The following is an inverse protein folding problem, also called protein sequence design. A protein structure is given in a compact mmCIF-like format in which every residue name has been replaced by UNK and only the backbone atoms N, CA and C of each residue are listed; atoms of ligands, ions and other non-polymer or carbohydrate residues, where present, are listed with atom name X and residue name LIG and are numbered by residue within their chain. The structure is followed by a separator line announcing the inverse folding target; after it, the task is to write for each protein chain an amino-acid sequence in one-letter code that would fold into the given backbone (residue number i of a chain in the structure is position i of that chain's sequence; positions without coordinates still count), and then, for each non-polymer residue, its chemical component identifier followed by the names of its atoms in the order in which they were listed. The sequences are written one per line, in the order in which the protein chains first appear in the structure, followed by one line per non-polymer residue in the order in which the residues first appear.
data_IF_193020925565
#
_entry.id   IF_193020925565
#
_cell.length_a   1.000
_cell.length_b   1.000
_cell.length_c   1.000
_cell.angle_alpha   90.00
_cell.angle_beta   90.00
_cell.angle_gamma   90.00
#
_symmetry.space_group_name_H-M   'P 1'
#
loop_
_entity.id
_entity.type
_entity.pdbx_description
1 polymer ?
#
# COMPACT_ATOMS: atom_id res chain seq x y z
N UNK A 1 1.26 31.50 45.85
CA UNK A 1 1.82 31.77 44.44
C UNK A 1 2.11 30.15 43.71
N UNK A 2 0.82 29.87 43.49
CA UNK A 2 1.04 28.33 43.04
C UNK A 2 0.76 28.46 41.11
N UNK A 3 2.25 27.77 40.78
CA UNK A 3 2.71 27.90 39.39
C UNK A 3 2.38 26.65 39.00
N UNK A 4 1.20 27.04 38.29
CA UNK A 4 0.19 25.46 37.08
C UNK A 4 1.18 25.02 36.03
N UNK A 5 1.90 24.04 35.91
CA UNK A 5 2.97 23.35 35.16
C UNK A 5 1.94 23.14 34.41
N UNK A 6 1.70 23.38 33.11
CA UNK A 6 0.56 22.90 32.18
C UNK A 6 1.66 22.17 31.66
N UNK A 7 0.85 20.41 31.55
CA UNK A 7 1.39 19.37 31.48
C UNK A 7 1.31 19.47 29.37
N UNK A 8 2.03 19.90 28.64
CA UNK A 8 1.67 19.33 27.05
C UNK A 8 2.01 18.24 27.17
N UNK A 9 0.73 17.27 27.10
CA UNK A 9 0.60 16.26 26.53
C UNK A 9 0.89 16.01 25.08
N UNK A 10 2.36 15.51 24.81
CA UNK A 10 2.65 14.82 23.65
C UNK A 10 1.60 13.55 23.78
N UNK A 11 0.38 13.67 22.66
CA UNK A 11 -0.34 12.80 22.48
C UNK A 11 0.67 12.38 21.35
N UNK A 12 1.82 11.61 21.20
CA UNK A 12 2.54 10.86 20.21
C UNK A 12 2.04 10.02 19.35
N UNK A 13 1.80 9.89 18.18
CA UNK A 13 0.33 9.21 17.54
C UNK A 13 1.70 8.12 17.31
N UNK A 14 1.14 6.98 18.66
CA UNK A 14 1.95 5.71 18.99
C UNK A 14 0.96 4.61 17.52
N UNK A 15 1.97 3.88 16.55
CA UNK A 15 1.08 3.53 15.90
C UNK A 15 0.52 2.66 15.84
N UNK A 16 -0.82 2.42 16.42
CA UNK A 16 -1.87 1.46 17.13
C UNK A 16 -1.68 0.25 15.82
N UNK A 17 -1.41 -1.09 16.86
CA UNK A 17 -2.09 -2.31 15.78
C UNK A 17 -3.39 -2.52 16.47
N UNK A 18 -4.11 -2.25 15.27
CA UNK A 18 -5.68 -2.41 14.75
C UNK A 18 -5.83 -4.13 15.66
N UNK A 19 -7.10 -4.34 15.67
CA UNK A 19 -7.99 -5.33 16.11
C UNK A 19 -7.66 -6.39 14.42
N UNK A 20 -7.33 -5.83 13.37
CA UNK A 20 -7.30 -7.01 12.09
C UNK A 20 -5.82 -6.79 11.92
N UNK A 21 -4.91 -6.58 12.52
CA UNK A 21 -3.77 -6.67 12.03
C UNK A 21 -2.85 -7.73 12.91
N UNK A 22 -1.75 -8.28 12.55
CA UNK A 22 -1.34 -9.48 13.34
C UNK A 22 0.41 -9.32 13.70
N UNK A 23 1.02 -8.04 12.76
CA UNK A 23 1.81 -7.45 13.01
C UNK A 23 1.98 -6.30 12.58
N UNK A 24 3.06 -5.61 13.44
CA UNK A 24 3.26 -4.33 12.85
C UNK A 24 4.97 -3.98 12.41
N UNK A 25 5.09 -3.69 11.34
CA UNK A 25 6.52 -3.46 10.46
C UNK A 25 6.73 -2.01 10.30
N UNK A 26 7.84 -1.73 10.80
CA UNK A 26 8.24 -0.25 10.69
C UNK A 26 6.69 0.71 10.48
N UNK A 27 5.95 1.07 10.98
CA UNK A 27 4.23 1.41 11.58
C UNK A 27 3.75 0.74 10.47
N UNK A 28 3.53 -0.48 9.33
CA UNK A 28 3.00 -0.61 8.36
C UNK A 28 2.83 -1.98 8.92
N UNK A 29 1.21 -2.19 8.65
CA UNK A 29 0.63 -3.41 9.38
C UNK A 29 0.34 -4.39 8.35
N UNK A 30 0.78 -5.39 8.82
CA UNK A 30 0.52 -6.79 8.02
C UNK A 30 -0.75 -7.44 8.92
N UNK A 31 -1.78 -7.57 8.05
CA UNK A 31 -3.28 -7.67 7.72
C UNK A 31 -3.46 -9.06 8.41
N UNK A 32 -4.44 -9.36 9.33
CA UNK A 32 -5.16 -10.45 9.46
C UNK A 32 -5.52 -11.17 8.50
N UNK A 33 -6.27 -10.44 7.11
CA UNK A 33 -6.83 -11.16 5.70
C UNK A 33 -5.55 -11.79 4.91
N UNK A 34 -4.39 -10.58 5.00
CA UNK A 34 -3.01 -11.20 4.61
C UNK A 34 -2.61 -12.74 5.40
N UNK A 35 -2.62 -12.52 6.82
CA UNK A 35 -2.55 -13.98 6.82
C UNK A 35 -2.88 -14.69 6.64
N UNK A 36 -4.13 -14.86 6.86
CA UNK A 36 -5.05 -15.80 6.46
C UNK A 36 -4.85 -16.27 5.46
N UNK A 37 -4.96 -15.30 4.12
CA UNK A 37 -4.28 -16.15 2.68
C UNK A 37 -3.55 -16.88 2.73
N UNK A 38 -2.29 -16.38 3.23
CA UNK A 38 -1.00 -16.76 3.13
C UNK A 38 -1.10 -18.43 3.84
N UNK A 39 -1.55 -18.13 5.47
CA UNK A 39 -1.90 -19.73 6.00
C UNK A 39 -2.87 -20.58 4.69
N UNK A 40 -3.49 -20.21 4.38
CA UNK A 40 -4.48 -20.82 3.55
C UNK A 40 -3.88 -21.37 2.07
N UNK A 41 -2.57 -20.95 1.49
CA UNK A 41 -1.97 -21.14 0.53
C UNK A 41 -0.94 -22.34 1.17
N UNK A 42 -0.29 -22.00 1.85
CA UNK A 42 0.39 -22.72 2.91
C UNK A 42 0.19 -23.87 3.33
N UNK A 43 -0.79 -24.03 3.45
CA UNK A 43 -1.63 -25.29 4.29
C UNK A 43 -2.70 -25.99 3.13
N UNK A 44 -2.96 -25.74 1.62
CA UNK A 44 -3.04 -26.24 0.59
C UNK A 44 -1.81 -27.21 0.20
N UNK A 45 -0.93 -26.43 0.09
CA UNK A 45 0.48 -27.55 -0.39
C UNK A 45 1.15 -28.49 0.82
N UNK A 46 1.16 -28.12 2.04
CA UNK A 46 1.14 -29.33 2.82
C UNK A 46 0.91 -30.04 3.01
N UNK A 47 1.09 -31.33 3.31
CA UNK A 47 0.35 -32.89 3.16
C UNK A 47 -0.12 -33.08 4.76
N UNK A 48 0.48 -32.63 5.54
CA UNK A 48 0.25 -32.69 7.28
C UNK A 48 -0.31 -31.39 7.84
N UNK A 49 -0.74 -31.96 8.98
CA UNK A 49 -1.44 -30.24 9.45
C UNK A 49 -0.58 -29.24 9.95
N UNK A 50 -1.22 -28.61 10.04
CA UNK A 50 -0.72 -27.11 10.28
C UNK A 50 -0.04 -27.12 11.83
N UNK A 51 1.42 -26.83 12.08
CA UNK A 51 1.97 -26.85 13.62
C UNK A 51 2.32 -24.96 13.87
N UNK A 52 2.31 -25.18 15.26
CA UNK A 52 2.41 -23.46 15.78
C UNK A 52 3.71 -23.23 14.95
N UNK A 53 4.88 -24.01 14.72
CA UNK A 53 5.85 -23.65 14.36
C UNK A 53 5.73 -23.39 12.63
N UNK A 54 4.78 -23.89 11.83
CA UNK A 54 4.34 -23.19 10.73
C UNK A 54 3.30 -21.85 10.68
N UNK A 55 2.87 -21.44 11.35
CA UNK A 55 2.28 -20.20 11.68
C UNK A 55 3.10 -18.96 12.04
N UNK A 56 3.87 -19.28 13.04
CA UNK A 56 5.27 -18.86 13.07
C UNK A 56 5.96 -18.44 11.68
N UNK A 57 6.46 -19.49 10.73
CA UNK A 57 6.92 -20.02 9.79
C UNK A 57 6.38 -18.47 9.11
N UNK A 58 5.13 -18.49 8.76
CA UNK A 58 4.53 -17.62 7.48
C UNK A 58 4.54 -16.42 8.12
N UNK A 59 4.11 -16.12 9.17
CA UNK A 59 4.09 -14.40 9.83
C UNK A 59 5.78 -13.99 9.33
N UNK A 60 6.52 -14.86 9.88
CA UNK A 60 8.30 -14.47 9.40
C UNK A 60 8.18 -13.99 7.70
N UNK A 61 8.11 -14.95 7.28
CA UNK A 61 7.86 -14.83 5.84
C UNK A 61 7.26 -13.37 5.42
N UNK A 62 6.03 -13.25 5.98
CA UNK A 62 5.39 -11.88 5.71
C UNK A 62 6.08 -10.40 6.02
N UNK A 63 6.47 -10.62 7.21
CA UNK A 63 7.40 -9.55 7.84
C UNK A 63 8.75 -9.18 6.84
N UNK A 64 9.26 -10.83 6.34
CA UNK A 64 10.61 -10.15 5.28
C UNK A 64 10.64 -9.91 4.25
N UNK A 65 9.05 -10.19 3.95
CA UNK A 65 8.41 -9.53 2.17
C UNK A 65 7.87 -8.10 2.57
N UNK A 66 7.23 -7.79 3.53
CA UNK A 66 7.21 -6.64 4.15
C UNK A 66 8.01 -5.63 3.98
N UNK A 67 9.45 -6.12 4.69
CA UNK A 67 10.81 -5.21 4.60
C UNK A 67 11.37 -5.03 3.18
N UNK A 68 11.30 -5.89 2.67
CA UNK A 68 11.74 -5.99 1.19
C UNK A 68 10.94 -4.91 0.66
N UNK A 69 9.88 -4.81 0.32
CA UNK A 69 9.16 -3.89 -0.23
C UNK A 69 8.98 -2.50 0.23
N UNK A 70 9.12 -2.36 1.55
CA UNK A 70 9.78 -1.12 2.16
C UNK A 70 11.23 -0.60 1.87
N UNK A 71 11.86 -1.71 1.51
CA UNK A 71 13.49 -1.39 1.01
C UNK A 71 13.16 -0.89 -0.45
N UNK A 72 12.25 -1.60 -1.49
CA UNK A 72 12.02 -1.31 -2.69
C UNK A 72 11.62 -0.24 -3.11
N UNK A 73 10.96 0.63 -2.24
CA UNK A 73 10.23 1.68 -2.19
C UNK A 73 11.29 2.89 -1.77
N UNK A 74 11.98 2.51 -0.61
CA UNK A 74 12.90 3.38 -0.27
C UNK A 74 14.35 3.64 -0.88
N UNK A 75 14.40 2.64 -1.92
CA UNK A 75 15.78 2.81 -3.15
C UNK A 75 15.30 3.33 -4.37
N UNK A 76 13.17 3.86 -4.48
CA UNK A 76 13.18 4.63 -5.67
C UNK A 76 12.82 3.65 -6.91
N UNK A 77 12.96 2.24 -6.84
CA UNK A 77 12.84 1.30 -7.65
C UNK A 77 11.31 1.68 -8.12
N UNK A 78 10.04 1.76 -7.53
CA UNK A 78 9.11 2.02 -8.18
C UNK A 78 8.99 3.39 -9.29
N UNK A 79 10.00 4.08 -9.31
CA UNK A 79 10.41 5.63 -10.29
C UNK A 79 11.38 4.97 -11.37
N UNK A 80 12.43 3.91 -10.72
CA UNK A 80 13.58 4.07 -11.81
C UNK A 80 13.24 2.83 -13.14
N UNK A 81 12.44 1.82 -12.20
CA UNK A 81 12.42 0.27 -13.01
C UNK A 81 11.42 0.76 -14.06
N UNK A 82 11.14 -0.13 -15.14
CA UNK A 82 10.35 0.19 -15.74
C UNK A 82 9.07 -0.78 -15.91
N UNK A 83 9.82 -2.16 -15.35
CA UNK A 83 8.68 -3.56 -15.23
C UNK A 83 7.90 -3.02 -14.08
N UNK A 84 8.40 -2.92 -12.90
CA UNK A 84 7.87 -2.07 -11.80
C UNK A 84 6.54 -1.53 -12.15
N UNK A 85 7.41 -0.02 -12.66
CA UNK A 85 6.39 1.23 -13.44
C UNK A 85 5.28 0.74 -13.69
N UNK A 86 5.70 -0.16 -14.81
CA UNK A 86 4.09 -1.13 -15.71
C UNK A 86 3.20 -1.51 -14.41
N UNK A 87 3.73 -2.54 -13.93
CA UNK A 87 2.78 -3.21 -13.16
C UNK A 87 2.20 -2.58 -11.63
N UNK A 88 2.77 -1.33 -11.27
CA UNK A 88 1.86 -0.26 -10.41
C UNK A 88 0.86 0.68 -11.03
N UNK A 89 1.14 0.72 -12.54
CA UNK A 89 0.26 1.61 -13.45
C UNK A 89 -0.79 0.70 -13.77
N UNK A 90 -0.62 -0.71 -14.53
CA UNK A 90 -1.23 -1.67 -15.10
C UNK A 90 -2.81 -1.93 -13.22
N UNK A 91 -2.08 -1.94 -12.24
CA UNK A 91 -2.68 -2.22 -10.91
C UNK A 91 -3.69 -1.05 -10.32
N UNK A 92 -3.40 0.14 -10.38
CA UNK A 92 -3.49 1.34 -10.12
C UNK A 92 -4.57 1.69 -11.55
N UNK A 93 -4.69 1.38 -12.55
CA UNK A 93 -5.54 1.68 -13.72
C UNK A 93 -7.27 0.18 -13.51
N UNK A 94 -6.53 -0.37 -13.55
CA UNK A 94 -7.69 -2.08 -12.94
C UNK A 94 -8.57 -1.17 -11.86
N UNK A 95 -8.37 -0.96 -10.83
CA UNK A 95 -8.54 -0.45 -9.45
C UNK A 95 -9.40 0.67 -9.64
N UNK A 96 -8.75 1.58 -10.67
CA UNK A 96 -9.78 2.87 -10.88
C UNK A 96 -11.34 2.52 -11.58
N UNK A 97 -10.72 1.60 -12.28
CA UNK A 97 -11.92 0.93 -13.65
C UNK A 97 -13.27 0.32 -13.00
N UNK A 98 -12.78 -0.27 -11.59
CA UNK A 98 -13.30 -1.58 -11.23
C UNK A 98 -14.13 -0.58 -10.02
N UNK A 99 -13.77 0.30 -9.40
CA UNK A 99 -14.41 1.54 -8.80
C UNK A 99 -15.14 2.52 -9.19
N UNK A 100 -15.16 2.91 -10.75
CA UNK A 100 -15.80 3.35 -11.65
C UNK A 100 -17.04 2.57 -12.21
N UNK A 101 -16.74 1.30 -12.47
CA UNK A 101 -17.93 0.84 -12.80
C UNK A 101 -18.78 -0.06 -11.61
N UNK A 102 -18.65 -0.08 -10.33
CA UNK A 102 -19.45 -0.01 -9.21
C UNK A 102 -20.31 1.00 -8.90
N UNK A 103 -19.64 2.69 -9.38
CA UNK A 103 -20.51 3.89 -9.08
C UNK A 103 -21.46 4.15 -9.44
N UNK A 104 -21.74 3.68 -11.00
CA UNK A 104 -23.05 3.76 -11.66
C UNK A 104 -22.88 4.68 -13.29
N UNK A 105 -23.21 4.07 -14.18
CA UNK A 105 -24.14 4.83 -15.35
C UNK A 105 -23.22 5.53 -16.40
N UNK A 106 -21.74 5.45 -15.85
CA UNK A 106 -21.29 7.16 -17.09
C UNK A 106 -20.32 5.97 -17.65
N UNK A 107 -20.24 5.74 -18.75
CA UNK A 107 -18.85 5.35 -19.00
C UNK A 107 -17.91 5.10 -18.51
N UNK A 108 -17.44 4.18 -18.40
CA UNK A 108 -15.47 4.05 -17.28
C UNK A 108 -14.60 4.74 -18.48
N UNK A 109 -14.76 4.94 -18.94
CA UNK A 109 -13.68 5.57 -20.75
C UNK A 109 -13.77 7.61 -19.87
N UNK A 110 -15.39 8.18 -19.90
CA UNK A 110 -15.23 9.09 -19.63
C UNK A 110 -14.94 9.50 -18.46
N UNK A 111 -15.81 8.70 -17.26
CA UNK A 111 -15.20 9.10 -15.90
C UNK A 111 -13.31 8.89 -15.72
N UNK A 112 -12.80 7.96 -16.14
CA UNK A 112 -11.07 7.93 -15.96
C UNK A 112 -10.66 9.34 -17.01
N UNK A 113 -11.21 9.57 -17.61
CA UNK A 113 -10.64 11.24 -18.31
C UNK A 113 -10.68 12.45 -17.42
N UNK A 114 -11.94 12.14 -16.45
CA UNK A 114 -12.41 13.30 -15.92
C UNK A 114 -11.24 13.04 -14.53
N UNK A 115 -11.14 12.62 -14.56
CA UNK A 115 -10.09 11.92 -13.47
C UNK A 115 -8.76 12.48 -13.31
N UNK A 116 -8.47 12.08 -14.48
CA UNK A 116 -7.01 12.22 -15.16
C UNK A 116 -6.94 13.64 -15.18
N UNK A 117 -7.64 14.25 -15.51
CA UNK A 117 -7.90 15.72 -16.14
C UNK A 117 -7.84 16.62 -14.31
N UNK A 118 -8.30 16.42 -13.61
CA UNK A 118 -8.43 16.71 -12.03
C UNK A 118 -7.25 16.55 -11.79
N UNK A 119 -6.24 15.18 -11.86
CA UNK A 119 -5.31 15.27 -11.38
C UNK A 119 -4.29 15.86 -11.68
N UNK A 120 -4.58 16.55 -13.25
CA UNK A 120 -3.48 17.22 -13.71
C UNK A 120 -3.66 19.09 -13.54
N UNK A 121 -5.14 19.19 -13.14
CA UNK A 121 -5.26 20.22 -12.79
C UNK A 121 -4.78 21.08 -11.39
N UNK A 122 -4.62 20.09 -10.32
CA UNK A 122 -4.05 19.81 -9.15
C UNK A 122 -2.68 19.89 -9.01
N UNK A 123 -2.13 19.17 -9.82
CA UNK A 123 -0.71 19.02 -10.28
C UNK A 123 0.26 20.36 -10.48
N UNK A 124 1.66 20.19 -9.62
CA UNK A 124 2.41 21.42 -10.46
C UNK A 124 3.68 20.82 -11.73
N UNK A 125 3.37 21.04 -13.14
CA UNK A 125 3.57 20.59 -14.10
C UNK A 125 4.70 21.21 -14.59
N UNK A 126 6.19 20.99 -14.51
CA UNK A 126 7.21 21.88 -15.31
C UNK A 126 7.74 21.11 -16.50
N UNK A 127 7.40 22.05 -17.99
CA UNK A 127 8.12 21.80 -18.56
C UNK A 127 9.37 21.94 -19.13
N UNK A 128 10.22 21.45 -19.44
CA UNK A 128 11.64 21.50 -20.28
C UNK A 128 11.54 22.93 -20.87
N UNK A 129 12.30 24.35 -20.41
CA UNK A 129 12.30 25.22 -22.44
C UNK A 129 13.04 24.70 -23.37
N UNK A 130 13.62 23.58 -23.57
CA UNK A 130 13.78 23.05 -24.94
C UNK A 130 12.68 21.66 -25.28
N UNK A 131 12.17 21.85 -24.52
CA UNK A 131 10.98 20.59 -25.15
C UNK A 131 10.24 21.08 -26.61
N UNK A 132 10.37 20.70 -27.38
CA UNK A 132 9.92 20.85 -28.87
C UNK A 132 8.76 19.14 -28.63
N UNK A 133 7.61 19.32 -28.87
CA UNK A 133 6.90 18.08 -29.47
C UNK A 133 7.08 17.86 -30.47
N UNK A 134 7.70 16.75 -30.72
CA UNK A 134 7.61 15.95 -31.81
C UNK A 134 6.38 16.29 -33.05
#
# INVERSE_FOLDING_TARGET
MLGALSAVSHQGNEPYLSATAVALVNHQQIRLAEYRRAMGLFASDKREPVTEDDRSLVLQRLIDEELLIQQGISSGLMRSDLAVRAVVLESVLAGLITEIEATDGDSAEQTLTDYLAHLRATASIEWASNWVAP
#
